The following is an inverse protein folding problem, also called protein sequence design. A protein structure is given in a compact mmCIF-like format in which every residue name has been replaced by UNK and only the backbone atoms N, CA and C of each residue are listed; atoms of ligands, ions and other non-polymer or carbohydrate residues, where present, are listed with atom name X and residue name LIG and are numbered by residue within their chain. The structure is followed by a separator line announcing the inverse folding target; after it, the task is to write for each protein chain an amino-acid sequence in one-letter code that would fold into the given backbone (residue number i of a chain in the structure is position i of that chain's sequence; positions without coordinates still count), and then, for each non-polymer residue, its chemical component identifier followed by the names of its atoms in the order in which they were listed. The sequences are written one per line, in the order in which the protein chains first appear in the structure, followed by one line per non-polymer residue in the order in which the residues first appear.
data_IF_661509657201
#
_entry.id   IF_661509657201
#
_cell.length_a   1.000
_cell.length_b   1.000
_cell.length_c   1.000
_cell.angle_alpha   90.00
_cell.angle_beta   90.00
_cell.angle_gamma   90.00
#
_symmetry.space_group_name_H-M   'P 1'
#
loop_
_entity.id
_entity.type
_entity.pdbx_description
1 polymer ?
#
# COMPACT_ATOMS: atom_id res chain seq x y z
N UNK A 1 0.84 -61.78 55.83
CA UNK A 1 1.46 -61.48 54.95
C UNK A 1 1.57 -62.64 54.17
N UNK A 2 1.88 -62.42 52.88
CA UNK A 2 0.95 -62.43 51.72
C UNK A 2 0.62 -62.99 50.81
N UNK A 3 -0.67 -62.04 49.50
CA UNK A 3 -0.85 -62.72 48.83
C UNK A 3 -0.05 -62.53 47.44
N UNK A 4 -0.15 -63.03 46.40
CA UNK A 4 0.80 -62.88 45.38
C UNK A 4 -0.48 -62.32 44.36
N UNK A 5 0.32 -60.87 43.57
CA UNK A 5 -0.15 -59.69 42.71
C UNK A 5 0.31 -60.96 40.70
N UNK A 6 -0.71 -60.72 40.45
CA UNK A 6 -0.32 -60.47 38.94
C UNK A 6 -1.72 -59.64 38.50
N UNK A 7 -1.55 -58.14 38.12
CA UNK A 7 -1.69 -56.95 37.24
C UNK A 7 -2.55 -57.61 36.14
N UNK A 8 -3.43 -56.71 35.17
CA UNK A 8 -4.23 -56.87 34.34
C UNK A 8 -3.53 -55.71 33.68
N UNK A 9 -2.69 -55.10 32.84
CA UNK A 9 -2.64 -53.78 32.51
C UNK A 9 -3.65 -53.48 30.88
N UNK A 10 -4.64 -52.70 31.32
CA UNK A 10 -5.07 -51.39 31.18
C UNK A 10 -4.73 -50.49 30.66
N UNK A 11 -3.45 -50.49 29.38
CA UNK A 11 -3.45 -48.78 28.98
C UNK A 11 -3.63 -48.77 27.98
N UNK A 12 -4.74 -47.66 27.82
CA UNK A 12 -5.13 -47.08 27.17
C UNK A 12 -4.78 -45.65 27.51
N UNK A 13 -3.58 -45.85 26.67
CA UNK A 13 -2.27 -44.70 26.38
C UNK A 13 -2.82 -43.08 25.80
N UNK A 14 -3.69 -42.26 26.08
CA UNK A 14 -4.53 -41.52 25.36
C UNK A 14 -2.71 -40.72 24.76
N UNK A 15 -3.14 -41.04 23.47
CA UNK A 15 -1.19 -40.51 22.66
C UNK A 15 -1.87 -38.86 22.13
N UNK A 16 -1.15 -37.90 23.06
CA UNK A 16 -1.29 -36.39 22.04
C UNK A 16 -1.62 -36.43 20.53
N UNK A 17 -2.45 -36.10 19.90
CA UNK A 17 -2.34 -35.34 18.63
C UNK A 17 -1.47 -34.67 18.47
N UNK A 18 -1.00 -34.97 17.22
CA UNK A 18 0.25 -34.63 16.45
C UNK A 18 -0.11 -33.74 16.04
N UNK A 19 0.57 -32.16 16.70
CA UNK A 19 0.24 -30.95 15.70
C UNK A 19 1.12 -31.17 14.76
N UNK A 20 0.18 -30.47 13.30
CA UNK A 20 1.27 -30.51 12.32
C UNK A 20 2.30 -29.18 12.56
N UNK A 21 3.53 -28.95 12.28
CA UNK A 21 4.08 -27.96 12.05
C UNK A 21 3.42 -26.81 10.89
N UNK A 22 3.16 -27.37 10.17
CA UNK A 22 2.52 -26.30 9.32
C UNK A 22 0.94 -25.69 9.42
N UNK A 23 0.47 -26.64 10.57
CA UNK A 23 -0.82 -25.31 10.94
C UNK A 23 -0.42 -24.64 12.05
N UNK A 24 -0.14 -23.32 11.31
CA UNK A 24 0.46 -22.30 11.73
C UNK A 24 -0.54 -21.71 12.84
N UNK A 25 -0.26 -20.99 13.97
CA UNK A 25 -1.87 -19.86 14.28
C UNK A 25 -2.40 -19.40 13.52
N UNK A 26 -3.46 -19.31 13.73
CA UNK A 26 -4.89 -18.75 13.83
C UNK A 26 -4.85 -17.12 13.58
N UNK A 27 -5.05 -16.85 12.57
CA UNK A 27 -5.11 -15.31 12.01
C UNK A 27 -6.09 -14.26 12.76
N UNK A 28 -5.30 -13.67 14.26
CA UNK A 28 -6.24 -13.18 14.82
C UNK A 28 -6.62 -11.83 14.41
N UNK A 29 -8.11 -11.07 14.95
CA UNK A 29 -7.78 -9.24 14.50
C UNK A 29 -6.90 -8.47 14.85
N UNK A 30 -6.10 -8.72 15.85
CA UNK A 30 -4.85 -7.84 16.31
C UNK A 30 -3.88 -8.09 14.97
N UNK A 31 -3.47 -9.09 14.72
CA UNK A 31 -3.00 -9.49 13.89
C UNK A 31 -3.01 -8.84 12.62
N UNK A 32 -4.64 -8.64 12.10
CA UNK A 32 -5.06 -8.15 10.55
C UNK A 32 -4.88 -6.50 10.57
N UNK A 33 -5.24 -6.48 12.33
CA UNK A 33 -5.19 -4.65 12.21
C UNK A 33 -3.61 -4.13 12.24
N UNK A 34 -2.30 -4.78 12.33
CA UNK A 34 -1.06 -4.35 12.22
C UNK A 34 -0.53 -4.57 10.80
N UNK A 35 -1.45 -5.47 10.17
CA UNK A 35 -0.93 -5.98 8.80
C UNK A 35 -0.30 -4.65 8.04
N UNK A 36 0.54 -4.54 7.52
CA UNK A 36 1.15 -3.99 6.03
C UNK A 36 0.87 -4.64 4.73
N UNK A 37 0.08 -4.15 3.66
CA UNK A 37 0.04 -4.71 2.28
C UNK A 37 1.81 -4.64 1.71
N UNK A 38 2.19 -5.38 1.24
CA UNK A 38 3.80 -5.50 0.48
C UNK A 38 3.79 -6.33 -0.31
N UNK A 39 4.40 -6.15 -1.54
CA UNK A 39 4.29 -6.58 -2.67
C UNK A 39 5.89 -6.79 -2.81
N UNK A 40 6.21 -8.27 -3.03
CA UNK A 40 7.63 -8.46 -2.38
C UNK A 40 8.34 -7.57 -1.27
N UNK A 41 9.12 -7.08 -1.56
CA UNK A 41 9.82 -6.40 -0.21
C UNK A 41 9.63 -4.99 -0.28
N UNK A 42 8.86 -4.52 -1.29
CA UNK A 42 8.05 -3.06 -0.90
C UNK A 42 6.55 -3.08 -0.18
N UNK A 43 7.37 -2.23 0.77
CA UNK A 43 5.58 -1.69 1.47
C UNK A 43 4.73 -0.59 0.76
N UNK A 44 3.44 -1.42 0.11
CA UNK A 44 2.43 -0.70 -0.31
C UNK A 44 1.19 0.00 0.37
N UNK A 45 1.73 1.20 0.57
CA UNK A 45 0.97 1.97 1.30
C UNK A 45 -0.82 2.47 0.05
N UNK A 46 -1.87 2.33 0.56
CA UNK A 46 -2.92 2.90 0.22
C UNK A 46 -3.15 4.13 0.13
N UNK A 47 -2.93 5.27 -1.08
CA UNK A 47 -2.78 6.66 -1.19
C UNK A 47 -2.09 6.64 -2.72
N UNK A 48 -2.35 8.10 -3.03
CA UNK A 48 -2.01 8.77 -4.25
C UNK A 48 -0.48 8.63 -4.10
N UNK A 49 0.54 8.63 -5.13
CA UNK A 49 1.53 8.39 -5.67
C UNK A 49 2.60 8.76 -5.45
N UNK A 50 3.49 9.28 -4.33
CA UNK A 50 4.50 9.80 -3.65
C UNK A 50 4.30 10.82 -4.87
N UNK A 51 4.05 11.77 -4.58
CA UNK A 51 4.55 13.22 -5.64
C UNK A 51 6.46 12.74 -5.87
N UNK A 52 6.28 12.69 -7.74
CA UNK A 52 7.36 12.86 -8.29
C UNK A 52 8.46 13.40 -7.58
N UNK A 53 9.74 13.17 -7.89
CA UNK A 53 10.82 14.40 -7.73
C UNK A 53 10.67 15.55 -7.91
N UNK A 54 9.78 16.63 -8.95
CA UNK A 54 9.14 17.58 -9.07
C UNK A 54 7.84 17.78 -9.26
N UNK A 55 6.96 18.48 -7.97
CA UNK A 55 6.04 18.35 -8.24
C UNK A 55 5.65 20.14 -9.27
N UNK A 56 4.37 20.16 -9.49
CA UNK A 56 3.83 21.17 -9.87
C UNK A 56 3.88 22.02 -8.56
N UNK A 57 4.23 23.31 -8.37
CA UNK A 57 4.46 24.77 -7.43
C UNK A 57 3.14 25.18 -8.33
N UNK A 58 2.21 25.76 -7.22
CA UNK A 58 1.28 26.66 -7.37
C UNK A 58 2.20 28.02 -6.45
N UNK A 59 1.85 28.88 -8.09
CA UNK A 59 2.63 30.16 -7.93
C UNK A 59 1.32 31.13 -8.19
N UNK A 60 1.64 32.39 -7.56
CA UNK A 60 0.71 33.59 -7.68
C UNK A 60 1.21 34.35 -8.79
N UNK A 61 0.48 34.12 -9.88
CA UNK A 61 1.26 35.19 -11.16
C UNK A 61 0.37 35.80 -11.68
N UNK A 62 0.66 37.13 -12.20
CA UNK A 62 -0.42 38.07 -12.79
C UNK A 62 0.11 38.00 -14.61
N UNK A 63 -0.95 37.61 -15.22
CA UNK A 63 -1.17 37.73 -16.80
C UNK A 63 -2.21 38.41 -16.82
N UNK A 64 -1.61 39.44 -18.31
CA UNK A 64 -2.47 40.10 -19.31
C UNK A 64 -3.92 39.24 -19.52
N UNK A 65 -4.95 40.40 -19.16
CA UNK A 65 -6.56 39.80 -19.30
C UNK A 65 -6.89 38.91 -20.43
N UNK A 66 -6.15 39.29 -21.93
CA UNK A 66 -6.30 39.07 -23.06
C UNK A 66 -5.85 37.86 -23.86
N UNK A 67 -4.22 37.52 -22.44
CA UNK A 67 -3.98 36.30 -22.84
C UNK A 67 -4.77 35.39 -22.06
N UNK A 68 -5.26 35.66 -20.51
CA UNK A 68 -6.05 35.00 -19.81
C UNK A 68 -7.28 34.55 -20.42
N UNK A 69 -8.24 35.38 -20.96
CA UNK A 69 -9.32 35.11 -21.65
C UNK A 69 -8.63 34.08 -23.09
N UNK A 70 -8.00 34.20 -23.21
CA UNK A 70 -7.68 33.44 -25.00
C UNK A 70 -7.55 31.60 -24.22
N UNK A 71 -6.36 31.48 -23.37
CA UNK A 71 -6.81 30.25 -22.73
C UNK A 71 -7.95 29.73 -22.27
N UNK A 72 -8.85 30.66 -21.53
CA UNK A 72 -10.24 30.50 -21.12
C UNK A 72 -10.80 29.78 -21.76
N UNK A 73 -10.85 30.27 -23.30
CA UNK A 73 -11.60 30.21 -24.54
C UNK A 73 -11.73 28.57 -25.09
N UNK A 74 -10.06 28.41 -25.14
CA UNK A 74 -9.94 26.78 -25.23
C UNK A 74 -10.64 25.62 -24.08
N UNK A 75 -11.20 26.24 -23.33
CA UNK A 75 -12.22 25.13 -22.29
C UNK A 75 -11.23 24.45 -21.61
N UNK A 76 -11.89 23.22 -21.05
CA UNK A 76 -11.04 22.96 -19.82
C UNK A 76 -10.06 21.54 -20.08
N UNK A 77 -9.09 22.29 -19.28
CA UNK A 77 -7.86 22.46 -19.40
C UNK A 77 -6.74 23.16 -19.70
N UNK A 78 -7.35 24.39 -19.64
CA UNK A 78 -6.43 25.80 -20.21
C UNK A 78 -5.67 25.62 -19.53
N UNK A 79 -4.98 25.17 -18.23
CA UNK A 79 -4.40 25.42 -17.27
C UNK A 79 -3.22 24.64 -17.37
N UNK A 80 -3.31 23.57 -18.17
CA UNK A 80 -2.26 22.66 -18.41
C UNK A 80 -1.98 23.20 -19.85
N UNK A 81 -2.33 23.59 -20.84
CA UNK A 81 -2.20 24.04 -22.11
C UNK A 81 -1.28 25.47 -21.58
N UNK A 82 -1.37 26.44 -20.89
CA UNK A 82 -0.80 27.46 -20.77
C UNK A 82 0.52 26.94 -20.11
N UNK A 83 0.93 25.92 -19.00
CA UNK A 83 2.10 25.36 -18.88
C UNK A 83 2.82 24.60 -19.69
N UNK A 84 2.40 23.54 -20.94
CA UNK A 84 2.43 23.06 -22.10
C UNK A 84 3.58 24.32 -23.07
N UNK A 85 2.34 25.24 -22.93
CA UNK A 85 2.73 26.77 -23.96
C UNK A 85 4.68 27.03 -23.09
N UNK A 86 4.42 27.74 -22.13
CA UNK A 86 5.56 28.24 -21.34
C UNK A 86 6.46 27.14 -21.51
N UNK A 87 6.56 25.89 -21.52
CA UNK A 87 7.51 24.72 -21.56
C UNK A 87 7.90 24.67 -22.62
N UNK A 88 7.22 24.70 -23.48
CA UNK A 88 7.84 24.98 -25.40
C UNK A 88 8.86 25.97 -25.79
N UNK A 89 8.06 27.40 -25.23
CA UNK A 89 8.87 28.41 -25.37
C UNK A 89 10.32 28.23 -24.66
N UNK A 90 10.42 28.10 -23.33
CA UNK A 90 11.64 28.09 -22.64
C UNK A 90 12.28 26.54 -22.74
N UNK A 91 11.95 26.01 -23.87
CA UNK A 91 12.51 24.54 -24.46
C UNK A 91 13.15 23.64 -23.25
N UNK A 92 11.84 23.76 -22.40
CA UNK A 92 12.15 22.90 -21.30
C UNK A 92 11.75 21.27 -21.75
N UNK A 93 12.13 19.91 -21.47
CA UNK A 93 12.18 18.64 -21.83
C UNK A 93 11.06 18.21 -21.19
N UNK A 94 10.19 17.33 -21.40
CA UNK A 94 8.78 16.99 -21.25
C UNK A 94 9.03 16.25 -20.09
N UNK A 95 8.55 16.19 -19.09
CA UNK A 95 8.78 15.35 -17.80
C UNK A 95 7.96 14.16 -17.64
#
# INVERSE_FOLDING_TARGET
MPEKRRNSLSASGKSKPWVDPDDGPELTDEMLDRAVFRDGDKVIRRGRPPLGDRPKSSVTLRLDADVLDSYRALGPGWQSQINADLRRVRKLKKA
#
